data_IF_105509828979
#
_entry.id   IF_105509828979
#
_cell.length_a   1.000
_cell.length_b   1.000
_cell.length_c   1.000
_cell.angle_alpha   90.00
_cell.angle_beta   90.00
_cell.angle_gamma   90.00
#
_symmetry.space_group_name_H-M   'P 1'
#
loop_
_entity.id
_entity.type
_entity.pdbx_description
1 polymer ?
#
# COMPACT_ATOMS: atom_id res chain seq x y z
N UNK A 1 -5.66 0.92 -23.14
CA UNK A 1 -6.39 0.74 -23.89
C UNK A 1 -7.80 0.17 -23.98
N UNK A 2 -9.18 0.89 -24.25
CA UNK A 2 -10.28 0.67 -23.56
C UNK A 2 -10.67 -0.38 -24.49
N UNK A 3 -11.60 -1.41 -24.46
CA UNK A 3 -11.82 -2.03 -24.99
C UNK A 3 -13.03 -2.27 -24.89
N UNK A 4 -14.37 -1.26 -25.23
CA UNK A 4 -15.56 -1.51 -24.66
C UNK A 4 -16.35 -2.99 -25.38
N UNK A 5 -16.78 -3.34 -24.35
CA UNK A 5 -17.53 -4.71 -24.43
C UNK A 5 -18.61 -4.43 -24.22
N UNK A 6 -19.71 -5.28 -23.84
CA UNK A 6 -21.01 -5.06 -23.12
C UNK A 6 -21.64 -6.45 -22.31
N UNK A 7 -22.00 -6.77 -21.54
CA UNK A 7 -21.99 -7.46 -20.41
C UNK A 7 -23.26 -7.24 -20.03
N UNK A 8 -24.60 -7.66 -20.81
CA UNK A 8 -26.19 -7.77 -19.98
C UNK A 8 -26.12 -5.74 -20.02
N UNK A 9 -26.81 -5.63 -18.50
CA UNK A 9 -26.62 -3.90 -18.24
C UNK A 9 -25.72 -3.28 -18.29
N UNK A 10 -24.10 -3.93 -17.96
CA UNK A 10 -22.70 -3.21 -17.98
C UNK A 10 -21.95 -2.56 -19.57
N UNK A 11 -22.25 -1.26 -20.07
CA UNK A 11 -21.72 -1.07 -21.12
C UNK A 11 -21.16 0.08 -20.50
N UNK A 12 -19.23 -0.13 -20.48
CA UNK A 12 -18.65 1.55 -20.29
C UNK A 12 -17.17 1.25 -20.00
N UNK A 13 -16.73 2.60 -19.92
CA UNK A 13 -15.20 2.46 -20.43
C UNK A 13 -14.71 2.57 -19.10
N UNK A 14 -13.72 1.66 -18.36
CA UNK A 14 -12.71 2.40 -17.10
C UNK A 14 -12.11 3.38 -17.06
N UNK A 15 -12.65 4.67 -17.28
CA UNK A 15 -11.99 6.04 -17.23
C UNK A 15 -10.95 5.95 -16.23
N UNK A 16 -10.04 7.01 -16.98
CA UNK A 16 -8.66 6.87 -15.50
C UNK A 16 -9.10 6.88 -14.06
N UNK A 17 -8.58 6.06 -13.71
CA UNK A 17 -8.71 5.40 -12.16
C UNK A 17 -7.77 5.96 -11.18
N UNK A 18 -7.23 6.66 -11.78
CA UNK A 18 -6.15 7.69 -10.81
C UNK A 18 -6.78 8.80 -10.52
N UNK A 19 -5.86 9.32 -9.07
CA UNK A 19 -6.56 10.28 -8.63
C UNK A 19 -5.31 10.91 -8.01
N UNK A 20 -5.60 12.32 -7.49
CA UNK A 20 -4.31 13.16 -6.89
C UNK A 20 -4.85 12.45 -5.40
N UNK A 21 -3.35 12.03 -4.39
CA UNK A 21 -2.77 11.51 -2.92
C UNK A 21 -2.19 12.67 -2.84
N UNK A 22 -2.12 13.21 -1.58
CA UNK A 22 -1.74 13.97 -0.92
C UNK A 22 -1.21 12.93 0.40
N UNK A 23 0.20 13.09 0.40
CA UNK A 23 1.11 12.03 1.38
C UNK A 23 2.31 13.02 2.07
N UNK A 24 1.69 13.55 3.56
CA UNK A 24 2.13 14.11 4.33
C UNK A 24 2.98 13.26 5.49
N UNK A 25 4.62 13.81 4.77
CA UNK A 25 5.03 12.91 5.87
C UNK A 25 5.90 14.48 7.04
N UNK A 26 5.66 14.20 7.95
CA UNK A 26 6.74 14.90 9.35
C UNK A 26 7.96 14.00 10.26
N UNK A 27 8.67 15.00 10.40
CA UNK A 27 9.84 13.92 11.07
C UNK A 27 10.11 15.16 12.02
N UNK A 28 10.85 14.37 13.75
CA UNK A 28 11.00 15.64 14.46
C UNK A 28 12.47 14.13 14.99
N UNK A 29 13.57 15.00 15.56
CA UNK A 29 14.69 14.32 16.22
C UNK A 29 15.22 15.34 17.29
N UNK A 30 15.62 14.44 18.11
CA UNK A 30 16.19 15.58 19.55
C UNK A 30 17.14 14.76 20.09
N UNK A 31 18.50 15.83 19.86
CA UNK A 31 19.59 15.01 20.11
C UNK A 31 19.90 14.93 21.92
N UNK A 32 20.04 14.09 22.55
CA UNK A 32 19.75 13.53 24.02
C UNK A 32 21.29 13.86 24.83
N UNK A 33 22.29 13.70 23.79
CA UNK A 33 23.64 13.67 24.19
C UNK A 33 24.52 13.81 22.83
N UNK A 34 25.99 14.32 22.78
CA UNK A 34 26.49 14.16 21.59
C UNK A 34 26.73 12.71 20.76
N UNK A 35 26.22 11.73 21.22
CA UNK A 35 26.05 10.10 20.58
C UNK A 35 24.67 9.67 20.34
N UNK A 36 24.15 10.07 20.98
CA UNK A 36 22.33 9.56 21.55
C UNK A 36 21.11 10.58 20.66
N UNK A 37 20.22 10.11 19.99
CA UNK A 37 19.12 11.00 19.69
C UNK A 37 18.00 10.13 19.42
N UNK A 38 17.04 10.95 20.09
CA UNK A 38 15.46 9.96 19.74
C UNK A 38 14.69 11.10 18.62
N UNK A 39 13.58 10.29 18.15
CA UNK A 39 13.26 11.01 16.95
C UNK A 39 12.02 10.40 16.67
N UNK A 40 10.97 10.57 15.86
CA UNK A 40 9.60 10.34 16.23
C UNK A 40 9.13 10.61 14.54
N UNK A 41 9.09 9.99 13.63
CA UNK A 41 8.32 9.64 12.16
C UNK A 41 7.19 9.71 11.79
N UNK A 42 6.06 10.52 11.09
CA UNK A 42 4.72 10.16 10.77
C UNK A 42 5.08 10.38 9.27
N UNK A 43 4.26 9.62 8.65
CA UNK A 43 4.36 8.80 6.89
C UNK A 43 2.91 8.22 6.74
N UNK A 44 2.62 8.01 5.56
CA UNK A 44 1.91 7.18 4.36
C UNK A 44 2.97 6.13 3.96
N UNK A 45 3.19 4.81 4.13
CA UNK A 45 4.28 4.54 3.75
C UNK A 45 3.73 3.40 2.63
N UNK A 46 2.09 2.97 2.78
CA UNK A 46 1.58 2.40 1.67
C UNK A 46 -0.20 3.15 1.56
N UNK A 47 -0.59 3.01 -0.09
CA UNK A 47 -1.50 3.61 -0.48
C UNK A 47 -1.77 3.56 -1.82
N UNK A 48 -3.11 3.09 -2.30
CA UNK A 48 -3.91 2.50 -3.08
C UNK A 48 -5.06 3.16 -3.31
N UNK A 49 -5.61 4.22 -4.30
CA UNK A 49 -6.37 4.57 -4.77
C UNK A 49 -6.98 4.23 -5.98
N UNK A 50 -8.22 3.21 -6.41
CA UNK A 50 -8.40 3.44 -7.59
C UNK A 50 -10.26 3.18 -7.83
N UNK A 51 -10.27 4.22 -8.50
CA UNK A 51 -11.91 4.16 -8.29
C UNK A 51 -12.25 4.46 -9.89
N UNK A 52 -13.05 3.80 -10.54
CA UNK A 52 -13.93 3.26 -11.73
C UNK A 52 -15.94 3.45 -11.72
N UNK A 53 -16.07 4.21 -13.07
CA UNK A 53 -17.57 3.83 -13.21
C UNK A 53 -18.18 3.19 -12.35
N UNK A 54 -19.52 2.93 -11.95
CA UNK A 54 -20.65 1.76 -11.39
C UNK A 54 -20.84 1.06 -12.68
N UNK A 55 -20.85 1.78 -13.65
CA UNK A 55 -21.43 0.71 -15.04
C UNK A 55 -20.44 0.53 -15.93
N UNK A 56 -19.24 0.57 -14.91
CA UNK A 56 -18.40 -0.36 -16.04
C UNK A 56 -18.35 -1.73 -16.39
N UNK A 57 -17.37 -2.44 -17.24
CA UNK A 57 -17.91 -3.48 -17.14
C UNK A 57 -16.96 -4.98 -16.49
N UNK A 58 -16.30 -4.16 -15.81
CA UNK A 58 -15.48 -4.75 -14.51
C UNK A 58 -16.24 -4.64 -13.07
N UNK A 59 -17.47 -3.75 -12.85
CA UNK A 59 -18.06 -3.13 -12.19
C UNK A 59 -18.23 -4.78 -10.76
N UNK A 60 -18.61 -5.73 -11.40
CA UNK A 60 -18.64 -6.93 -10.49
C UNK A 60 -17.56 -7.09 -9.44
N UNK A 61 -15.84 -7.21 -10.63
CA UNK A 61 -14.77 -7.62 -9.46
C UNK A 61 -14.48 -6.34 -9.04
N UNK A 62 -14.52 -4.75 -8.83
CA UNK A 62 -13.99 -3.95 -8.52
C UNK A 62 -14.53 -2.64 -9.30
N UNK A 63 -15.15 -1.64 -8.17
CA UNK A 63 -15.34 -0.34 -8.21
C UNK A 63 -14.67 0.91 -7.68
N UNK A 64 -14.12 0.50 -6.53
CA UNK A 64 -13.32 1.22 -5.71
C UNK A 64 -12.50 0.19 -4.97
N UNK A 65 -11.44 0.58 -5.08
CA UNK A 65 -10.21 -0.20 -3.90
C UNK A 65 -9.28 0.97 -3.00
N UNK A 66 -9.79 1.28 -1.89
CA UNK A 66 -8.92 2.41 -1.20
C UNK A 66 -8.20 1.99 -0.09
N UNK A 67 -6.81 1.91 -0.02
CA UNK A 67 -5.83 1.63 1.17
C UNK A 67 -5.38 2.70 1.83
N UNK A 68 -5.75 3.22 2.84
CA UNK A 68 -4.91 4.09 3.27
C UNK A 68 -3.88 3.38 4.74
N UNK A 69 -2.79 3.74 5.07
CA UNK A 69 -1.76 3.96 5.94
C UNK A 69 -1.53 5.17 6.43
N UNK A 70 -1.27 5.14 7.76
CA UNK A 70 -0.80 6.12 8.72
C UNK A 70 0.10 5.55 9.68
N UNK A 71 1.28 5.75 9.55
CA UNK A 71 2.05 4.94 10.31
C UNK A 71 3.10 5.81 11.17
N UNK A 72 3.28 5.67 12.33
CA UNK A 72 4.10 6.61 13.38
C UNK A 72 5.39 5.26 14.05
N UNK A 73 6.20 6.13 13.74
CA UNK A 73 7.51 5.28 14.06
C UNK A 73 8.83 6.52 15.23
N UNK A 74 8.55 6.29 16.65
CA UNK A 74 9.46 6.68 17.18
C UNK A 74 10.81 5.64 17.05
N UNK A 75 11.99 6.37 17.23
CA UNK A 75 13.41 6.01 16.95
C UNK A 75 14.25 5.69 18.00
N UNK A 76 15.35 5.41 17.68
CA UNK A 76 16.68 6.13 19.11
C UNK A 76 17.26 5.54 17.70
N UNK A 77 18.71 7.00 17.53
CA UNK A 77 19.62 6.50 17.02
C UNK A 77 21.30 6.44 18.13
N UNK A 78 21.79 5.65 18.19
CA UNK A 78 23.39 5.98 18.48
C UNK A 78 24.58 6.08 17.76
N UNK A 79 25.05 7.11 18.07
CA UNK A 79 26.62 7.27 17.33
C UNK A 79 27.37 6.55 17.90
N UNK A 80 27.91 4.92 17.66
CA UNK A 80 28.60 3.95 18.28
C UNK A 80 30.26 4.68 18.22
N UNK A 81 30.62 5.34 16.89
CA UNK A 81 31.96 5.98 17.03
C UNK A 81 31.97 6.79 15.81
N UNK A 82 32.95 7.66 15.56
CA UNK A 82 32.97 8.77 14.35
C UNK A 82 32.21 7.86 13.05
N UNK A 83 32.59 6.97 12.62
CA UNK A 83 32.79 5.91 11.44
C UNK A 83 30.71 5.42 11.47
N UNK A 84 30.73 5.25 12.75
CA UNK A 84 29.51 4.12 12.35
C UNK A 84 28.32 4.83 13.37
N UNK A 85 27.13 4.40 12.73
CA UNK A 85 25.69 5.08 13.81
C UNK A 85 24.94 3.79 13.20
N UNK A 86 24.12 3.53 14.47
CA UNK A 86 22.67 2.28 14.75
C UNK A 86 21.43 3.28 14.82
N UNK A 87 20.50 2.67 14.23
CA UNK A 87 19.72 3.30 14.33
C UNK A 87 17.95 1.86 14.23
N UNK A 88 17.33 2.48 15.39
CA UNK A 88 16.19 0.95 15.40
C UNK A 88 15.03 2.45 15.37
N UNK A 89 13.59 1.36 15.18
CA UNK A 89 12.52 2.33 15.28
C UNK A 89 11.31 1.60 15.63
N UNK A 90 10.10 1.76 16.42
CA UNK A 90 9.06 1.08 16.16
C UNK A 90 8.10 1.49 15.67
N UNK A 91 7.46 0.65 14.82
CA UNK A 91 6.24 1.47 13.70
C UNK A 91 4.94 0.91 14.12
N UNK A 92 3.78 1.83 14.62
CA UNK A 92 2.72 1.28 14.54
C UNK A 92 2.19 2.44 13.24
N UNK A 93 1.23 1.42 12.64
CA UNK A 93 0.48 1.76 11.46
C UNK A 93 -0.81 1.07 11.90
N UNK A 94 -1.83 2.18 11.40
CA UNK A 94 -3.26 1.55 11.35
C UNK A 94 -3.32 2.00 9.60
N UNK A 95 -4.09 1.21 9.08
CA UNK A 95 -4.32 0.84 8.14
C UNK A 95 -6.22 0.66 8.07
N UNK A 96 -6.31 1.39 6.82
CA UNK A 96 -7.78 1.23 6.42
C UNK A 96 -8.42 0.64 4.94
N UNK A 97 -9.07 0.25 4.65
CA UNK A 97 -9.24 -0.30 3.64
C UNK A 97 -10.38 -0.42 3.26
N UNK A 98 -11.06 -0.04 2.04
CA UNK A 98 -12.58 0.12 1.67
C UNK A 98 -12.84 -0.30 0.46
N UNK A 99 -13.44 -0.94 0.12
CA UNK A 99 -13.48 -2.35 -1.25
C UNK A 99 -15.03 -2.11 -1.70
N UNK A 100 -15.28 -1.43 -3.30
CA UNK A 100 -16.82 -1.46 -3.08
C UNK A 100 -16.59 -2.25 -4.68
N UNK A 101 -17.89 -3.41 -5.02
CA UNK A 101 -18.30 -4.00 -5.97
C UNK A 101 -19.44 -4.11 -6.42
N UNK A 102 -20.08 -4.46 -7.67
CA UNK A 102 -21.11 -4.66 -7.95
C UNK A 102 -21.19 -6.20 -6.94
N UNK A 103 -22.70 -6.37 -6.92
CA UNK A 103 -22.48 -7.87 -6.25
C UNK A 103 -22.56 -9.23 -7.14
N UNK A 104 -22.88 -8.88 -8.59
CA UNK A 104 -22.60 -9.89 -9.37
C UNK A 104 -23.72 -8.90 -10.78
N UNK A 105 -23.83 -9.72 -11.98
CA UNK A 105 -23.95 -9.53 -13.21
C UNK A 105 -25.47 -9.40 -13.62
N UNK A 106 -25.79 -11.03 -12.84
CA UNK A 106 -26.74 -11.61 -13.23
C UNK A 106 -27.83 -12.00 -12.04
N UNK A 107 -29.00 -11.52 -11.84
CA UNK A 107 -30.57 -11.70 -10.92
C UNK A 107 -30.36 -12.94 -10.54
N UNK A 108 -30.63 -13.37 -9.68
CA UNK A 108 -30.74 -14.50 -9.27
C UNK A 108 -33.19 -14.93 -8.36
N UNK A 109 -33.88 -14.56 -9.09
CA UNK A 109 -35.46 -15.16 -8.60
C UNK A 109 -35.34 -15.93 -7.72
N UNK A 110 -35.99 -15.65 -6.54
CA UNK A 110 -36.68 -16.50 -5.80
C UNK A 110 -37.37 -18.10 -6.41
N UNK A 111 -36.45 -19.33 -6.13
CA UNK A 111 -36.41 -20.15 -6.47
C UNK A 111 -35.35 -20.94 -7.56
N UNK A 112 -34.89 -19.99 -8.00
CA UNK A 112 -33.98 -20.43 -8.61
C UNK A 112 -32.42 -20.93 -8.28
N UNK A 113 -31.87 -22.08 -8.25
CA UNK A 113 -30.64 -22.86 -7.34
C UNK A 113 -31.42 -22.99 -6.38
N UNK A 114 -32.31 -23.15 -5.85
CA UNK A 114 -32.41 -22.69 -3.97
C UNK A 114 -32.78 -21.47 -3.46
N UNK A 115 -32.43 -20.60 -4.19
CA UNK A 115 -32.64 -19.35 -3.48
C UNK A 115 -33.83 -18.76 -3.20
N UNK A 116 -33.82 -18.31 -1.84
CA UNK A 116 -35.37 -17.91 -0.85
C UNK A 116 -36.19 -16.82 -0.99
N UNK A 117 -34.89 -16.32 -1.54
CA UNK A 117 -35.75 -15.02 -2.11
C UNK A 117 -34.79 -14.48 -3.13
N UNK A 118 -35.40 -13.20 -3.87
CA UNK A 118 -34.92 -12.88 -5.20
C UNK A 118 -33.46 -11.92 -4.60
N UNK A 119 -32.11 -12.21 -5.42
CA UNK A 119 -31.18 -11.23 -5.44
C UNK A 119 -31.03 -10.59 -6.47
N UNK A 120 -31.43 -9.10 -6.63
CA UNK A 120 -31.08 -8.28 -7.76
C UNK A 120 -29.50 -8.25 -7.73
N UNK A 121 -29.01 -8.81 -8.40
CA UNK A 121 -27.18 -8.60 -7.87
C UNK A 121 -26.80 -7.74 -8.97
N UNK A 122 -27.22 -7.29 -10.32
CA UNK A 122 -27.03 -6.41 -11.23
C UNK A 122 -27.44 -5.10 -10.57
N UNK A 123 -28.31 -4.99 -9.69
CA UNK A 123 -28.76 -3.29 -8.89
C UNK A 123 -28.15 -3.36 -7.79
N UNK A 124 -26.93 -4.25 -7.05
CA UNK A 124 -26.76 -4.32 -5.41
C UNK A 124 -24.96 -4.27 -5.63
N UNK A 125 -24.74 -3.54 -4.53
CA UNK A 125 -23.57 -2.95 -4.73
C UNK A 125 -23.34 -3.62 -2.85
N UNK A 126 -21.88 -4.24 -2.96
CA UNK A 126 -21.11 -4.24 -1.78
C UNK A 126 -20.11 -3.83 -1.58
N UNK A 127 -19.99 -3.52 -0.35
CA UNK A 127 -19.10 -2.48 0.36
C UNK A 127 -18.12 -2.91 1.17
N UNK A 128 -16.90 -3.51 1.54
CA UNK A 128 -16.42 -3.72 2.58
C UNK A 128 -15.27 -2.67 3.21
N UNK A 129 -15.69 -2.33 4.67
CA UNK A 129 -15.24 -1.21 5.12
C UNK A 129 -14.60 -2.20 6.25
N UNK A 130 -13.03 -1.68 6.51
CA UNK A 130 -12.03 -2.60 7.51
C UNK A 130 -11.01 -2.16 7.75
N UNK A 131 -10.50 -2.00 9.12
CA UNK A 131 -9.42 -1.36 9.81
C UNK A 131 -8.60 -2.09 10.98
N UNK A 132 -7.52 -1.95 10.89
CA UNK A 132 -6.66 -2.64 11.68
C UNK A 132 -5.33 -1.52 12.79
N UNK A 133 -4.90 -2.01 13.30
CA UNK A 133 -3.50 -1.34 14.41
C UNK A 133 -2.59 -2.19 14.49
N UNK A 134 -1.64 -2.23 13.61
CA UNK A 134 -0.85 -3.09 13.94
C UNK A 134 0.48 -2.70 14.12
N UNK A 135 1.96 -3.79 14.59
CA UNK A 135 3.23 -3.00 15.13
C UNK A 135 4.18 -3.41 14.23
N UNK A 136 5.12 -3.24 13.97
CA UNK A 136 6.77 -3.55 12.83
C UNK A 136 7.61 -2.52 13.71
N UNK A 137 8.51 -3.04 12.93
CA UNK A 137 10.43 -2.45 13.88
C UNK A 137 11.17 -2.05 12.21
N UNK A 138 11.75 -1.64 12.47
CA UNK A 138 12.93 -1.12 11.90
C UNK A 138 14.22 -1.00 12.32
N UNK A 139 15.41 -1.57 11.73
CA UNK A 139 17.03 -1.56 11.73
C UNK A 139 17.82 -0.58 10.98
N UNK A 140 18.43 0.54 10.98
CA UNK A 140 19.55 0.89 10.32
C UNK A 140 20.95 1.02 10.88
N UNK A 141 21.90 1.27 9.87
CA UNK A 141 23.13 1.00 10.28
C UNK A 141 23.73 2.54 8.73
N UNK A 142 24.50 3.34 9.63
CA UNK A 142 25.42 4.65 8.91
C UNK A 142 26.84 4.00 9.34
N UNK A 143 27.38 4.03 7.94
CA UNK A 143 29.11 3.97 7.73
C UNK A 143 29.19 5.53 7.35
N UNK A 144 30.74 6.10 7.95
CA UNK A 144 31.24 6.54 7.32
C UNK A 144 32.71 6.58 6.79
N UNK A 145 32.93 6.25 5.64
CA UNK A 145 33.75 4.70 4.78
C UNK A 145 34.64 5.91 5.20
N UNK A 146 35.18 7.14 4.69
CA UNK A 146 35.95 8.50 4.03
C UNK A 146 34.79 9.48 4.54
N UNK A 147 35.59 10.87 4.65
CA UNK A 147 35.40 12.38 4.53
C UNK A 147 34.24 12.57 3.76
N UNK A 148 34.55 12.02 2.43
CA UNK A 148 33.36 12.23 1.27
C UNK A 148 32.38 11.12 0.87
N UNK A 149 32.80 9.38 1.61
CA UNK A 149 31.94 8.59 1.06
C UNK A 149 31.00 8.15 2.70
N UNK A 150 29.40 7.94 2.20
CA UNK A 150 28.88 7.37 3.72
C UNK A 150 28.04 6.38 2.81
N UNK A 151 27.79 5.15 3.53
CA UNK A 151 26.64 3.85 3.50
C UNK A 151 25.95 3.72 3.96
N UNK A 152 24.95 3.66 3.81
CA UNK A 152 23.31 3.23 4.57
C UNK A 152 22.76 1.98 4.27
N UNK A 153 22.77 1.14 5.58
CA UNK A 153 21.52 0.12 5.48
C UNK A 153 20.44 0.44 6.09
N UNK A 154 19.59 -0.51 5.97
CA UNK A 154 18.26 -0.28 6.58
C UNK A 154 17.02 -1.20 6.60
N UNK A 155 16.86 -2.07 6.83
CA UNK A 155 15.45 -3.12 7.04
C UNK A 155 14.15 -2.43 7.71
N UNK A 156 12.90 -2.65 7.20
CA UNK A 156 11.65 -2.50 7.60
C UNK A 156 11.44 -3.85 7.94
N UNK A 157 10.81 -4.47 8.86
CA UNK A 157 9.98 -5.29 8.87
C UNK A 157 8.85 -5.40 8.23
N UNK A 158 7.85 -6.47 8.06
CA UNK A 158 6.51 -6.77 7.62
C UNK A 158 5.90 -6.38 8.52
N UNK A 159 4.64 -5.90 8.61
CA UNK A 159 3.55 -5.65 9.43
C UNK A 159 2.32 -6.52 9.11
N UNK A 160 1.81 -7.22 9.35
CA UNK A 160 0.72 -7.98 9.55
C UNK A 160 -0.39 -7.73 10.30
N UNK A 161 -1.57 -7.14 9.20
CA UNK A 161 -2.87 -6.51 9.57
C UNK A 161 -4.14 -7.68 9.40
N UNK A 162 -4.49 -7.71 10.19
CA UNK A 162 -5.78 -8.66 11.31
C UNK A 162 -6.93 -7.82 10.77
N UNK A 163 -7.50 -6.95 9.47
CA UNK A 163 -8.66 -5.95 9.19
C UNK A 163 -9.78 -6.92 9.73
N UNK A 164 -10.45 -6.38 10.62
CA UNK A 164 -11.98 -6.31 11.10
C UNK A 164 -12.74 -5.42 10.66
N UNK A 165 -13.72 -5.39 10.27
CA UNK A 165 -15.25 -4.59 9.96
C UNK A 165 -16.25 -5.15 9.48
N UNK A 166 -16.97 -4.59 8.44
CA UNK A 166 -18.03 -5.13 7.73
C UNK A 166 -18.40 -5.10 6.48
N UNK A 167 -18.97 -6.09 5.77
CA UNK A 167 -19.57 -6.15 4.44
C UNK A 167 -20.84 -5.99 4.70
N UNK A 168 -21.09 -4.67 3.67
CA UNK A 168 -22.55 -4.15 3.60
C UNK A 168 -23.14 -4.40 2.40
N UNK A 169 -24.66 -4.82 1.89
CA UNK A 169 -24.94 -4.78 0.78
C UNK A 169 -26.51 -3.90 0.42
N UNK A 170 -26.28 -3.22 -0.33
CA UNK A 170 -27.18 -2.03 -1.03
C UNK A 170 -27.51 -2.18 -1.91
N UNK A 171 -29.19 -2.34 -2.08
CA UNK A 171 -29.28 -2.59 -3.41
C UNK A 171 -30.95 -2.46 -3.20
N UNK A 172 -32.06 -2.93 -4.59
CA UNK A 172 -33.84 -3.18 -4.38
C UNK A 172 -34.15 -3.86 -3.57
N UNK A 173 -33.76 -4.88 -2.63
CA UNK A 173 -34.24 -5.60 -1.97
C UNK A 173 -34.03 -5.44 -0.59
N UNK A 174 -34.64 -5.19 0.29
CA UNK A 174 -34.07 -4.88 1.84
C UNK A 174 -34.08 -6.44 2.32
N UNK A 175 -34.38 -7.14 1.83
CA UNK A 175 -34.16 -8.76 2.68
C UNK A 175 -32.96 -9.11 2.15
N UNK A 176 -32.45 -9.18 0.69
CA UNK A 176 -31.34 -9.16 0.37
C UNK A 176 -30.25 -8.44 1.01
N UNK A 177 -30.11 -6.99 1.30
CA UNK A 177 -29.71 -6.27 2.05
C UNK A 177 -29.05 -6.92 3.36
N UNK A 178 -30.45 -7.23 3.99
CA UNK A 178 -29.96 -7.53 5.50
C UNK A 178 -29.54 -8.94 5.45
N UNK A 179 -29.61 -9.85 4.36
CA UNK A 179 -29.01 -11.09 4.83
C UNK A 179 -27.47 -11.49 4.00
N UNK A 180 -27.26 -9.90 2.82
CA UNK A 180 -26.28 -9.95 2.46
C UNK A 180 -25.17 -9.36 3.12
N UNK A 181 -25.49 -8.86 3.92
CA UNK A 181 -24.56 -8.02 5.13
C UNK A 181 -23.94 -8.69 6.27
N UNK A 182 -22.56 -8.57 6.51
CA UNK A 182 -21.71 -9.46 8.19
C UNK A 182 -21.13 -8.63 8.22
N UNK A 183 -20.84 -9.06 9.58
CA UNK A 183 -19.46 -8.75 10.06
C UNK A 183 -18.08 -9.19 8.83
N UNK A 184 -16.97 -8.49 9.08
CA UNK A 184 -16.09 -9.12 7.49
C UNK A 184 -14.69 -9.18 8.36
N UNK A 185 -13.72 -9.62 8.04
CA UNK A 185 -12.38 -9.73 8.05
C UNK A 185 -11.46 -10.45 7.35
N UNK A 186 -10.09 -9.72 7.37
CA UNK A 186 -9.51 -10.22 5.85
C UNK A 186 -8.10 -10.32 6.61
N UNK A 187 -6.78 -10.81 6.50
CA UNK A 187 -5.45 -10.79 6.80
C UNK A 187 -4.90 -10.02 5.57
N UNK A 188 -4.07 -9.27 5.93
CA UNK A 188 -3.00 -8.22 4.77
C UNK A 188 -1.35 -8.43 5.52
N UNK A 189 -0.38 -9.11 4.88
CA UNK A 189 0.86 -8.82 5.34
C UNK A 189 1.73 -7.78 4.35
N UNK A 190 1.89 -6.87 4.85
CA UNK A 190 2.38 -5.63 4.39
C UNK A 190 4.30 -6.09 4.44
N UNK A 191 4.77 -5.44 3.32
CA UNK A 191 5.82 -5.81 2.79
C UNK A 191 7.44 -5.73 3.78
N UNK A 192 8.14 -6.59 4.19
CA UNK A 192 9.54 -5.94 4.52
C UNK A 192 10.06 -5.17 3.24
N UNK A 193 10.80 -4.46 3.64
CA UNK A 193 12.07 -3.47 2.68
C UNK A 193 13.26 -4.01 3.30
N UNK A 194 14.35 -3.93 2.04
CA UNK A 194 15.61 -3.48 2.49
C UNK A 194 16.25 -2.62 1.38
N UNK A 195 17.23 -1.72 2.03
CA UNK A 195 17.85 -0.58 1.15
C UNK A 195 19.02 -0.46 1.75
N UNK A 196 19.44 -0.55 0.79
CA UNK A 196 21.59 -0.06 0.53
C UNK A 196 21.40 0.96 -0.25
N UNK A 197 22.71 2.52 0.30
CA UNK A 197 22.42 3.71 0.05
C UNK A 197 24.28 4.02 -0.28
N UNK A 198 24.42 4.56 -0.75
CA UNK A 198 25.67 5.42 -1.32
C UNK A 198 25.37 7.15 -1.20
N UNK A 199 26.60 7.81 0.01
CA UNK A 199 26.52 9.02 -0.83
C UNK A 199 27.96 9.94 -1.06
N UNK A 200 28.24 10.04 -1.58
CA UNK A 200 29.55 10.04 -2.06
C UNK A 200 30.02 12.27 -2.64
N UNK A 201 30.62 12.74 -1.85
CA UNK A 201 31.26 13.91 -2.15
C UNK A 201 32.10 14.07 -3.16
N UNK A 202 31.90 14.43 -4.42
CA UNK A 202 32.64 14.25 -5.81
C UNK A 202 33.82 15.42 -5.48
N UNK A 203 33.28 16.39 -4.89
CA UNK A 203 34.14 17.80 -5.22
C UNK A 203 33.17 18.83 -4.32
N UNK A 204 33.54 19.91 -3.84
CA UNK A 204 32.81 21.06 -2.98
C UNK A 204 31.34 21.56 -2.95
N UNK A 205 31.51 21.55 -4.55
CA UNK A 205 29.49 21.08 -5.39
C UNK A 205 28.70 20.18 -5.41
N UNK A 206 29.12 19.23 -5.83
CA UNK A 206 29.11 17.92 -6.39
C UNK A 206 28.84 16.61 -5.25
N UNK A 207 27.57 16.12 -4.80
CA UNK A 207 27.62 15.13 -4.26
C UNK A 207 26.40 14.22 -4.95
N UNK A 208 27.05 13.06 -5.03
CA UNK A 208 26.48 11.71 -5.77
C UNK A 208 25.44 10.84 -5.04
N UNK A 209 24.39 10.42 -5.29
CA UNK A 209 23.35 9.34 -4.54
C UNK A 209 23.33 8.11 -5.22
N UNK A 210 23.59 7.22 -4.57
CA UNK A 210 22.47 6.15 -4.85
C UNK A 210 22.13 5.07 -4.26
N UNK A 211 20.72 4.39 -4.77
CA UNK A 211 20.44 3.58 -3.82
C UNK A 211 19.90 2.16 -4.44
N UNK A 212 19.70 1.36 -3.88
CA UNK A 212 18.92 0.04 -4.07
C UNK A 212 18.13 -0.70 -3.32
N UNK A 213 16.97 -0.77 -3.53
CA UNK A 213 16.22 -1.51 -2.48
C UNK A 213 15.25 -2.46 -3.08
N UNK A 214 15.26 -3.66 -2.29
CA UNK A 214 14.58 -4.44 -2.42
C UNK A 214 13.20 -4.56 -1.27
N UNK A 215 11.79 -5.11 -2.04
CA UNK A 215 10.32 -4.89 -1.52
C UNK A 215 10.18 -6.28 -1.43
N UNK A 216 9.77 -7.13 -0.38
CA UNK A 216 9.11 -8.64 -0.66
C UNK A 216 7.64 -8.40 -0.62
N UNK A 217 7.24 -8.20 -1.75
CA UNK A 217 5.82 -8.21 -2.43
C UNK A 217 5.40 -9.26 -2.59
N UNK A 218 6.48 -10.45 -2.92
CA UNK A 218 4.93 -12.12 -2.41
C UNK A 218 4.56 -12.45 -0.96
N UNK A 219 4.75 -11.31 -0.19
CA UNK A 219 4.14 -11.62 1.19
C UNK A 219 2.45 -11.20 0.71
N UNK A 220 2.46 -11.15 0.04
CA UNK A 220 1.17 -10.18 -0.69
C UNK A 220 0.53 -11.13 -1.90
N UNK A 221 0.40 -12.57 -1.61
CA UNK A 221 0.36 -13.55 -2.25
C UNK A 221 -1.48 -13.67 -2.97
N UNK A 222 -2.31 -13.60 -1.40
CA UNK A 222 -3.49 -13.09 -1.89
C UNK A 222 -4.35 -12.97 -0.41
N UNK A 223 -5.22 -12.53 -0.59
CA UNK A 223 -6.11 -11.72 0.19
C UNK A 223 -7.36 -12.34 0.53
N UNK A 224 -8.02 -13.41 1.49
CA UNK A 224 -9.30 -13.81 1.77
C UNK A 224 -9.99 -13.01 2.70
N UNK A 225 -11.25 -12.38 2.21
CA UNK A 225 -12.27 -11.79 2.57
C UNK A 225 -13.34 -12.76 3.35
N UNK A 226 -13.47 -13.20 4.65
CA UNK A 226 -14.29 -14.07 5.45
C UNK A 226 -15.20 -13.52 5.94
N UNK A 227 -16.34 -14.00 6.20
CA UNK A 227 -17.69 -13.46 6.74
C UNK A 227 -17.25 -13.53 8.54
N UNK A 228 -18.35 -12.73 8.96
CA UNK A 228 -18.35 -13.14 10.90
C UNK A 228 -18.99 -14.41 11.20
N UNK A 229 -19.51 -15.40 9.84
CA UNK A 229 -20.04 -16.90 9.86
C UNK A 229 -18.90 -17.73 9.41
N UNK A 230 -17.71 -16.88 9.10
CA UNK A 230 -16.59 -17.85 8.63
C UNK A 230 -16.71 -18.43 7.08
N UNK A 231 -17.65 -18.12 6.38
CA UNK A 231 -17.59 -18.61 5.10
C UNK A 231 -16.86 -17.33 4.20
N UNK A 232 -16.22 -17.52 3.09
CA UNK A 232 -15.49 -17.07 2.16
C UNK A 232 -16.35 -15.83 1.19
N UNK A 233 -16.25 -14.93 1.88
CA UNK A 233 -16.62 -13.84 0.83
C UNK A 233 -15.92 -13.65 -0.29
N UNK A 234 -14.96 -13.71 -0.67
CA UNK A 234 -14.40 -13.46 -1.71
C UNK A 234 -12.64 -13.70 -1.50
N UNK A 235 -12.04 -13.71 -2.86
CA UNK A 235 -10.69 -14.07 -2.47
C UNK A 235 -10.20 -12.98 -3.32
N UNK A 236 -9.25 -12.27 -2.89
CA UNK A 236 -8.32 -10.97 -4.16
C UNK A 236 -7.03 -11.60 -4.30
N UNK A 237 -6.95 -12.38 -5.18
CA UNK A 237 -5.57 -12.91 -5.74
C UNK A 237 -4.67 -12.06 -6.15
N UNK A 238 -3.81 -11.88 -5.30
CA UNK A 238 -2.75 -10.63 -5.93
C UNK A 238 -1.44 -11.50 -6.74
N UNK A 239 -1.10 -12.27 -6.33
CA UNK A 239 0.36 -12.94 -6.80
C UNK A 239 1.55 -12.20 -7.38
N UNK A 240 1.94 -11.33 -6.12
CA UNK A 240 2.71 -10.95 -6.27
C UNK A 240 3.98 -11.30 -6.30
N UNK A 241 5.18 -10.70 -7.12
CA UNK A 241 6.36 -11.02 -6.64
C UNK A 241 7.13 -9.72 -6.29
N UNK A 242 8.30 -10.28 -5.41
CA UNK A 242 9.35 -9.43 -4.95
C UNK A 242 9.81 -8.26 -5.90
N UNK A 243 10.45 -7.50 -5.98
CA UNK A 243 10.63 -6.46 -6.75
C UNK A 243 12.47 -5.43 -6.17
N UNK A 244 12.95 -5.18 -7.10
CA UNK A 244 14.04 -4.40 -7.46
C UNK A 244 13.59 -2.89 -7.87
N UNK A 245 14.43 -2.33 -7.08
CA UNK A 245 14.34 -0.45 -6.65
C UNK A 245 16.01 0.05 -7.21
N UNK A 246 16.38 0.43 -8.44
CA UNK A 246 17.35 1.20 -8.20
C UNK A 246 17.29 2.57 -8.57
N UNK A 247 17.84 3.58 -7.61
CA UNK A 247 17.94 5.17 -7.98
C UNK A 247 19.34 5.53 -7.84
N UNK A 248 19.36 6.30 -8.77
CA UNK A 248 20.50 7.56 -8.77
C UNK A 248 20.61 8.91 -8.89
N UNK A 249 21.27 9.41 -7.76
CA UNK A 249 20.58 11.08 -7.91
C UNK A 249 22.19 11.92 -7.89
N UNK A 250 21.87 13.02 -7.70
CA UNK A 250 23.18 14.14 -8.18
C UNK A 250 22.79 15.83 -6.91
N UNK A 251 23.26 15.96 -5.98
CA UNK A 251 23.03 17.45 -5.51
C UNK A 251 24.01 18.54 -6.17
N UNK A 252 24.13 19.58 -6.49
CA UNK A 252 24.58 20.34 -6.87
C UNK A 252 24.50 21.80 -5.70
N UNK A 253 25.21 22.26 -5.26
CA UNK A 253 25.57 23.67 -4.78
C UNK A 253 25.89 24.45 -5.32
N UNK A 254 25.16 24.93 -6.01
CA UNK A 254 24.79 26.43 -7.35
C UNK A 254 26.01 27.48 -6.26
N UNK A 255 25.35 27.98 -4.88
CA UNK A 255 25.55 29.13 -4.26
C UNK A 255 25.18 28.70 -2.72
N UNK A 256 25.78 29.26 -1.76
CA UNK A 256 25.21 29.13 -0.18
C UNK A 256 23.79 28.84 -0.38
N UNK A 257 23.33 29.64 -0.68
CA UNK A 257 21.88 29.71 -0.69
C UNK A 257 21.09 28.51 -1.77
N UNK A 258 21.32 28.32 -2.89
CA UNK A 258 20.45 26.84 -3.46
C UNK A 258 21.59 26.01 -3.87
N UNK A 259 20.63 24.89 -3.50
CA UNK A 259 21.10 23.83 -3.53
C UNK A 259 20.14 22.80 -4.73
N UNK A 260 20.64 22.18 -5.98
CA UNK A 260 19.79 22.07 -7.00
C UNK A 260 19.83 20.18 -6.61
N UNK A 261 18.93 19.14 -6.82
CA UNK A 261 18.74 18.12 -6.86
C UNK A 261 18.31 17.25 -7.68
N UNK A 262 18.81 16.26 -8.57
CA UNK A 262 18.64 15.69 -9.81
C UNK A 262 18.26 13.66 -9.44
N UNK A 263 17.47 13.46 -9.59
CA UNK A 263 17.00 11.92 -9.90
C UNK A 263 16.84 10.91 -10.78
N UNK A 264 17.51 9.89 -11.15
CA UNK A 264 16.37 9.12 -11.75
C UNK A 264 16.11 7.84 -10.59
N UNK A 265 15.17 6.83 -11.12
CA UNK A 265 14.89 5.52 -10.63
C UNK A 265 14.04 4.52 -11.49
N UNK A 266 14.50 3.48 -11.75
CA UNK A 266 13.87 2.21 -12.04
C UNK A 266 13.14 1.29 -11.20
N UNK A 267 11.89 1.31 -10.93
CA UNK A 267 11.35 0.76 -9.89
C UNK A 267 10.39 -0.43 -10.88
N UNK A 268 10.55 -2.19 -10.71
CA UNK A 268 9.95 -2.90 -11.40
C UNK A 268 8.59 -2.79 -10.54
N UNK A 269 7.87 -3.35 -11.69
CA UNK A 269 6.04 -3.84 -11.12
C UNK A 269 6.28 -5.11 -10.37
N UNK A 270 5.46 -4.94 -9.20
CA UNK A 270 5.06 -6.16 -8.35
C UNK A 270 3.86 -7.34 -9.45
N UNK A 271 3.50 -6.63 -10.24
CA UNK A 271 2.76 -7.14 -11.12
C UNK A 271 3.01 -8.49 -11.89
N UNK A 272 2.79 -9.53 -12.01
CA UNK A 272 3.92 -10.35 -12.51
C UNK A 272 2.90 -10.41 -14.01
N UNK A 273 1.58 -9.91 -14.19
CA UNK A 273 1.13 -10.20 -15.77
C UNK A 273 -0.11 -9.07 -15.53
N UNK A 274 -0.18 -7.72 -16.12
CA UNK A 274 -0.48 -6.96 -15.97
C UNK A 274 -2.07 -6.71 -16.71
N UNK A 275 -1.70 -7.93 -17.99
CA UNK A 275 -3.15 -8.07 -18.53
C UNK A 275 -4.16 -8.68 -18.10
N UNK A 276 -3.72 -9.45 -16.79
CA UNK A 276 -4.91 -10.19 -16.16
C UNK A 276 -5.60 -9.28 -14.98
N UNK A 277 -4.92 -8.23 -14.33
CA UNK A 277 -5.31 -7.54 -13.65
C UNK A 277 -6.44 -6.36 -13.34
N UNK A 278 -7.27 -6.32 -12.55
CA UNK A 278 -8.18 -5.67 -13.37
C UNK A 278 -8.31 -3.94 -11.60
N UNK A 279 -7.57 -4.47 -11.17
CA UNK A 279 -6.65 -3.42 -9.49
C UNK A 279 -5.82 -3.04 -9.95
#
# INVERSE_FOLDING_TARGET
SDQGSSAGVLSGNAQDAGDWAALPNAYLSWALNKDLYVGVGMGAPFGLVTEYNRDWIGSAHSIKFDIKTININPSIAWRVNEKVSLGFGLNWQRMEAEYVRRAGIVDLPAGAGGVLIPRPLSQSFATLDADDDSWGWNVGALFTVSDATKLGVSYRSKIKHELEGSLSVTGPNPVFNTVGSSGANATVELPDTFIFSVAHQLDPKWELLGDISWTGWSSVDKVDIMRSSGALAQTLDTDFQDTWRVALGANYQLNDAWKLKFGVAFDETPVKNPEKRLT
#
